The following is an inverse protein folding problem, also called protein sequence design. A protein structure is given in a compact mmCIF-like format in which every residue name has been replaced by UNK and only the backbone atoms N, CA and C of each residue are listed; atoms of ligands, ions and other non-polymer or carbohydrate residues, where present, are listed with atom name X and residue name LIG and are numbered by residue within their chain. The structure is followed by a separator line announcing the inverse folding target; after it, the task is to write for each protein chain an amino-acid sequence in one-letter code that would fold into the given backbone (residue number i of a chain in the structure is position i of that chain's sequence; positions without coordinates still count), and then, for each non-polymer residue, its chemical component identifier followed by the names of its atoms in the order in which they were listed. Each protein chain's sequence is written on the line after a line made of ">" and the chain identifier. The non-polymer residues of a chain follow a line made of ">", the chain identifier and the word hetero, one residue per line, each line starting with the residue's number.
data_IF_655397927655
#
_entry.id   IF_655397927655
#
_cell.length_a   1.000
_cell.length_b   1.000
_cell.length_c   1.000
_cell.angle_alpha   90.00
_cell.angle_beta   90.00
_cell.angle_gamma   90.00
#
_symmetry.space_group_name_H-M   'P 1'
#
loop_
_entity.id
_entity.type
_entity.pdbx_description
1 polymer ?
#
# COMPACT_ATOMS: atom_id res chain seq x y z
N UNK A 1 39.88 18.59 0.02
CA UNK A 1 39.74 17.47 -0.63
C UNK A 1 38.88 16.30 0.32
N UNK A 2 39.20 16.41 1.24
CA UNK A 2 38.46 14.88 2.14
C UNK A 2 36.80 15.31 2.13
N UNK A 3 36.22 16.17 2.07
CA UNK A 3 35.03 16.89 2.25
C UNK A 3 34.25 16.46 1.30
N UNK A 4 35.36 16.72 -0.53
CA UNK A 4 34.58 15.81 -1.78
C UNK A 4 33.94 14.61 -1.97
N UNK A 5 35.35 13.69 -1.04
CA UNK A 5 35.25 12.37 -1.08
C UNK A 5 34.08 12.38 -0.04
N UNK A 6 33.74 12.94 0.99
CA UNK A 6 32.22 12.58 1.88
C UNK A 6 31.18 12.42 1.58
N UNK A 7 30.99 13.59 0.17
CA UNK A 7 30.31 14.27 -0.57
C UNK A 7 29.83 13.43 -1.26
N UNK A 8 30.68 12.65 -2.06
CA UNK A 8 30.82 11.58 -3.30
C UNK A 8 30.20 10.38 -2.75
N UNK A 9 30.20 9.73 -1.61
CA UNK A 9 30.10 8.75 -0.44
C UNK A 9 28.89 8.52 0.24
N UNK A 10 28.71 10.19 0.20
CA UNK A 10 26.92 10.29 1.00
C UNK A 10 25.87 10.29 -0.36
N UNK A 11 26.10 10.81 -1.36
CA UNK A 11 25.39 10.81 -2.73
C UNK A 11 25.32 9.33 -3.27
N UNK A 12 26.52 8.77 -3.31
CA UNK A 12 26.50 6.98 -3.95
C UNK A 12 25.79 6.46 -2.73
N UNK A 13 26.04 6.51 -1.73
CA UNK A 13 25.04 5.84 -0.59
C UNK A 13 23.65 6.21 -0.71
N UNK A 14 23.22 7.42 -0.81
CA UNK A 14 21.75 8.11 -1.24
C UNK A 14 20.99 7.44 -2.39
N UNK A 15 22.04 6.75 -3.56
CA UNK A 15 21.47 6.74 -4.78
C UNK A 15 21.13 5.00 -4.45
N UNK A 16 22.03 4.17 -3.91
CA UNK A 16 22.49 3.24 -3.44
C UNK A 16 21.05 2.92 -2.42
N UNK A 17 20.76 3.47 -1.46
CA UNK A 17 19.33 3.39 -0.76
C UNK A 17 17.91 3.67 -1.68
N UNK A 18 17.91 5.22 -2.60
CA UNK A 18 16.97 5.16 -3.62
C UNK A 18 16.95 3.77 -4.48
N UNK A 19 17.61 3.17 -4.80
CA UNK A 19 17.49 1.89 -5.85
C UNK A 19 17.04 0.66 -5.36
N UNK A 20 16.65 0.87 -3.95
CA UNK A 20 16.73 -0.30 -3.28
C UNK A 20 15.09 -0.82 -3.75
N UNK A 21 14.47 -2.18 -3.96
CA UNK A 21 12.67 -2.10 -3.96
C UNK A 21 12.30 -2.52 -3.11
N UNK A 22 11.18 -2.14 -2.37
CA UNK A 22 10.48 -2.12 -1.91
C UNK A 22 8.93 -3.54 -2.58
N UNK A 23 8.98 -4.20 -1.78
CA UNK A 23 7.79 -5.07 -2.71
C UNK A 23 6.89 -5.32 -1.44
N UNK A 24 5.50 -5.63 -1.63
CA UNK A 24 4.39 -5.90 -0.99
C UNK A 24 3.44 -7.27 -1.88
N UNK A 25 3.80 -8.45 -1.46
CA UNK A 25 3.10 -9.79 -1.60
C UNK A 25 2.20 -10.07 -1.21
N UNK A 26 1.03 -10.82 -1.73
CA UNK A 26 -0.15 -11.82 -1.46
C UNK A 26 -0.63 -12.62 -1.80
N UNK A 27 -0.93 -13.83 -0.94
CA UNK A 27 -1.38 -14.61 -2.27
C UNK A 27 -2.55 -15.34 -0.96
N UNK A 28 -3.16 -15.78 -1.81
CA UNK A 28 -4.67 -16.75 -1.46
C UNK A 28 -4.65 -17.82 -1.95
N UNK A 29 -5.07 -19.05 -1.09
CA UNK A 29 -4.97 -20.27 -1.12
C UNK A 29 -6.16 -20.89 -0.21
N UNK A 30 -6.73 -22.16 -0.66
CA UNK A 30 -7.67 -22.18 0.09
C UNK A 30 -7.34 -22.80 1.31
N UNK A 31 -6.15 -23.69 0.79
CA UNK A 31 -5.37 -24.64 2.58
C UNK A 31 -4.96 -23.61 3.30
N UNK A 32 -4.03 -22.91 2.79
CA UNK A 32 -3.38 -22.24 3.77
C UNK A 32 -4.01 -20.66 3.80
N UNK A 33 -4.53 -19.95 3.23
CA UNK A 33 -5.85 -18.84 3.16
C UNK A 33 -5.30 -17.47 3.17
N UNK A 34 -5.13 -16.59 3.59
CA UNK A 34 -4.39 -15.13 2.69
C UNK A 34 -3.05 -15.27 3.62
N UNK A 35 -1.89 -14.97 2.37
CA UNK A 35 -0.36 -14.70 3.05
C UNK A 35 -0.31 -12.83 2.80
N UNK A 36 0.14 -12.53 3.53
CA UNK A 36 0.75 -11.45 3.20
C UNK A 36 2.45 -11.41 3.23
N UNK A 37 3.11 -10.80 2.61
CA UNK A 37 4.15 -10.51 2.95
C UNK A 37 5.09 -8.66 2.84
N UNK A 38 6.04 -8.32 2.99
CA UNK A 38 6.68 -7.47 2.49
C UNK A 38 8.33 -7.81 2.00
N UNK A 39 8.74 -7.38 0.98
CA UNK A 39 9.74 -7.23 0.28
C UNK A 39 10.97 -6.33 0.30
N UNK A 40 11.77 -6.43 1.00
CA UNK A 40 13.00 -5.48 1.27
C UNK A 40 13.82 -5.76 0.77
N UNK A 41 14.13 -5.40 -0.93
CA UNK A 41 15.42 -5.84 -1.76
C UNK A 41 15.05 -7.32 -1.35
N UNK A 42 16.25 -7.86 -1.31
CA UNK A 42 16.53 -9.75 -0.64
C UNK A 42 15.74 -10.09 0.08
N UNK A 43 15.82 -8.98 1.15
CA UNK A 43 15.01 -9.98 2.53
C UNK A 43 13.04 -9.75 2.07
N UNK A 44 13.02 -11.08 2.67
CA UNK A 44 10.96 -10.91 3.22
C UNK A 44 10.72 -11.39 4.28
N UNK A 45 9.87 -10.37 4.67
CA UNK A 45 9.26 -10.60 5.74
C UNK A 45 8.08 -11.22 5.84
N UNK A 46 7.72 -12.05 6.42
CA UNK A 46 5.86 -12.53 6.27
C UNK A 46 5.48 -11.76 7.48
N UNK A 47 4.33 -10.95 7.37
CA UNK A 47 3.36 -10.15 7.75
C UNK A 47 2.42 -11.00 8.24
N UNK A 48 1.68 -11.36 7.56
CA UNK A 48 0.58 -12.88 7.78
C UNK A 48 0.79 -14.20 7.07
N UNK A 49 0.25 -14.92 7.77
CA UNK A 49 0.25 -15.15 9.53
C UNK A 49 1.55 -14.91 10.10
N UNK A 50 1.01 -14.74 11.04
CA UNK A 50 2.14 -13.64 12.20
C UNK A 50 2.81 -15.20 12.93
N UNK A 51 4.76 -15.17 12.54
CA UNK A 51 4.98 -16.56 12.97
C UNK A 51 4.81 -16.76 14.23
N UNK A 52 4.11 -17.89 14.55
CA UNK A 52 3.55 -17.97 16.35
C UNK A 52 5.67 -17.90 17.30
N UNK A 53 5.79 -16.36 17.94
CA UNK A 53 6.77 -16.54 18.59
C UNK A 53 7.04 -17.95 19.37
N UNK A 54 8.46 -18.54 19.36
CA UNK A 54 8.42 -19.68 20.30
C UNK A 54 8.39 -19.14 21.45
N UNK A 55 7.69 -20.00 22.17
CA UNK A 55 7.06 -19.63 23.90
C UNK A 55 8.54 -19.62 24.68
N UNK A 56 8.97 -18.15 24.95
CA UNK A 56 9.68 -17.89 25.64
C UNK A 56 10.08 -18.70 27.02
N UNK A 57 10.26 -19.19 27.10
CA UNK A 57 10.17 -20.17 29.08
C UNK A 57 10.00 -19.09 30.04
N UNK A 58 8.81 -18.95 30.58
CA UNK A 58 8.51 -18.10 31.76
C UNK A 58 9.53 -17.67 33.24
N UNK A 59 10.14 -16.64 32.19
CA UNK A 59 10.59 -16.10 33.55
C UNK A 59 10.26 -15.31 34.42
N UNK A 60 10.16 -15.73 35.81
CA UNK A 60 9.51 -15.55 36.81
C UNK A 60 9.58 -13.61 36.81
N UNK A 61 8.57 -13.04 36.85
CA UNK A 61 7.87 -12.04 36.98
C UNK A 61 8.55 -11.44 38.53
N UNK A 62 9.51 -10.85 38.69
CA UNK A 62 10.01 -9.98 39.91
C UNK A 62 9.14 -8.61 38.99
N UNK A 63 8.37 -8.60 40.40
CA UNK A 63 7.64 -7.64 40.56
C UNK A 63 8.22 -5.93 40.94
N UNK A 64 8.11 -5.62 39.86
CA UNK A 64 8.84 -4.45 40.04
C UNK A 64 8.16 -2.34 40.27
N UNK A 65 8.55 -2.17 41.66
CA UNK A 65 7.21 -1.16 42.23
C UNK A 65 6.79 -0.36 40.64
N UNK A 66 5.60 0.03 41.11
CA UNK A 66 5.01 1.19 39.99
C UNK A 66 6.12 2.50 39.94
N UNK A 67 6.65 2.74 38.77
CA UNK A 67 7.35 4.28 38.47
C UNK A 67 6.25 5.03 38.18
N UNK A 68 5.69 6.24 38.81
CA UNK A 68 4.56 7.21 38.37
C UNK A 68 5.22 8.14 37.25
N UNK A 69 5.43 7.69 36.20
CA UNK A 69 5.39 8.32 34.76
C UNK A 69 4.46 9.73 34.95
N UNK A 70 4.81 10.65 35.75
CA UNK A 70 4.46 11.86 35.63
C UNK A 70 4.14 12.46 34.05
N UNK A 71 3.09 11.97 33.21
CA UNK A 71 3.07 12.36 31.84
C UNK A 71 2.58 13.59 32.00
N UNK A 72 4.32 14.87 31.96
CA UNK A 72 3.82 16.26 31.50
C UNK A 72 3.04 16.41 30.33
N UNK A 73 1.66 16.39 30.16
CA UNK A 73 1.15 16.75 29.19
C UNK A 73 1.62 18.33 28.62
N UNK A 74 2.17 18.55 28.11
CA UNK A 74 2.55 19.34 27.53
C UNK A 74 1.22 19.98 26.66
N UNK A 75 0.89 20.76 27.45
CA UNK A 75 -1.01 21.53 26.69
C UNK A 75 -0.38 22.25 25.39
N UNK A 76 -0.93 21.40 24.31
CA UNK A 76 -0.49 22.07 23.14
C UNK A 76 -1.99 23.07 23.01
N UNK A 77 -1.69 24.13 22.47
CA UNK A 77 -2.54 25.26 22.70
C UNK A 77 -3.91 24.72 21.66
N UNK A 78 -4.79 25.13 21.99
CA UNK A 78 -5.87 24.05 21.42
C UNK A 78 -5.97 24.72 19.96
N UNK A 79 -6.15 23.43 19.22
CA UNK A 79 -6.16 23.60 17.72
C UNK A 79 -7.62 24.33 17.23
N UNK A 80 -7.87 25.56 17.37
CA UNK A 80 -9.41 26.06 17.02
C UNK A 80 -10.03 25.13 15.84
N UNK A 81 -11.21 25.05 16.03
CA UNK A 81 -11.81 23.42 15.20
C UNK A 81 -12.11 24.31 13.99
N UNK A 82 -10.97 23.70 12.62
CA UNK A 82 -11.73 24.14 11.13
C UNK A 82 -13.15 24.44 10.57
N UNK A 83 -13.49 25.92 10.09
CA UNK A 83 -15.17 25.85 9.98
C UNK A 83 -15.36 25.06 8.98
N UNK A 84 -16.62 24.14 9.22
CA UNK A 84 -17.09 23.48 8.24
C UNK A 84 -16.90 23.79 6.71
N UNK A 85 -17.36 24.87 6.37
CA UNK A 85 -16.72 25.48 5.01
C UNK A 85 -15.95 25.85 4.52
N UNK A 86 -14.13 25.41 5.77
CA UNK A 86 -12.98 25.63 5.19
C UNK A 86 -12.56 23.87 5.08
N UNK A 87 -13.57 23.33 5.71
CA UNK A 87 -12.84 21.71 5.66
C UNK A 87 -13.03 21.82 4.29
N UNK A 88 -14.53 21.29 3.41
CA UNK A 88 -15.35 21.84 2.31
C UNK A 88 -14.32 22.01 1.19
N UNK A 89 -13.77 23.77 1.58
CA UNK A 89 -13.15 24.11 0.25
C UNK A 89 -11.45 23.19 0.57
N UNK A 90 -10.86 22.52 1.50
CA UNK A 90 -9.34 22.18 1.29
C UNK A 90 -10.00 20.92 0.95
N UNK A 91 -10.73 20.04 1.33
CA UNK A 91 -10.89 18.78 0.76
C UNK A 91 -11.33 18.68 -0.80
N UNK A 92 -11.66 19.89 -1.48
CA UNK A 92 -12.25 20.29 -2.65
C UNK A 92 -10.91 20.16 -3.66
N UNK A 93 -9.89 21.45 -3.00
CA UNK A 93 -8.24 21.46 -3.72
C UNK A 93 -7.59 20.35 -3.30
N UNK A 94 -8.04 19.76 -2.18
CA UNK A 94 -7.16 18.41 -2.00
C UNK A 94 -7.84 16.36 -3.29
N UNK A 95 -8.63 16.75 -2.90
CA UNK A 95 -9.22 16.01 -4.05
C UNK A 95 -8.63 15.85 -5.58
N UNK A 96 -8.01 16.84 -6.50
CA UNK A 96 -7.19 16.88 -7.50
C UNK A 96 -6.05 16.27 -6.99
N UNK A 97 -5.35 16.75 -6.69
CA UNK A 97 -4.02 16.62 -6.05
C UNK A 97 -3.75 14.72 -5.47
N UNK A 98 -4.85 14.57 -4.81
CA UNK A 98 -5.20 13.16 -4.51
C UNK A 98 -4.63 12.14 -5.50
N UNK A 99 -5.90 12.22 -6.45
CA UNK A 99 -5.90 12.44 -8.05
C UNK A 99 -4.83 11.89 -8.99
N UNK A 100 -3.97 13.02 -8.78
CA UNK A 100 -2.98 13.47 -9.77
C UNK A 100 -1.91 12.80 -8.87
N UNK A 101 -1.84 12.25 -7.76
CA UNK A 101 -1.02 11.40 -6.90
C UNK A 101 -1.04 9.94 -6.81
N UNK A 102 -2.67 9.38 -6.77
CA UNK A 102 -2.62 8.03 -7.70
C UNK A 102 -2.46 8.12 -8.50
N UNK A 103 -2.65 8.65 -9.43
CA UNK A 103 -2.41 8.29 -11.16
C UNK A 103 -0.26 8.34 -11.21
N UNK A 104 0.52 9.37 -10.29
CA UNK A 104 1.48 9.17 -10.76
C UNK A 104 2.20 8.02 -9.95
N UNK A 105 1.53 7.35 -8.68
CA UNK A 105 1.41 6.44 -7.62
C UNK A 105 1.75 4.99 -8.63
N UNK A 106 0.14 4.83 -9.68
CA UNK A 106 -0.54 3.97 -10.12
C UNK A 106 0.70 3.89 -11.56
N UNK A 107 1.50 4.77 -12.10
CA UNK A 107 2.37 4.47 -13.23
C UNK A 107 3.72 4.21 -13.06
N UNK A 108 3.93 4.49 -11.72
CA UNK A 108 5.43 3.81 -10.83
C UNK A 108 5.18 2.32 -10.33
N UNK A 109 3.90 2.04 -10.06
CA UNK A 109 3.82 0.70 -9.27
C UNK A 109 3.99 -0.71 -10.25
N UNK A 110 4.91 -1.23 -10.41
CA UNK A 110 4.73 -2.49 -10.90
C UNK A 110 4.51 -3.88 -10.48
N UNK A 111 3.99 -4.42 -11.37
CA UNK A 111 2.93 -5.40 -10.92
C UNK A 111 4.76 -6.78 -11.41
N UNK A 112 5.17 -7.33 -10.73
CA UNK A 112 5.89 -8.14 -10.77
C UNK A 112 5.83 -9.87 -10.88
N UNK A 113 4.65 -10.11 -10.02
CA UNK A 113 4.35 -11.36 -10.73
C UNK A 113 2.48 -10.88 -10.32
N UNK A 114 1.94 -11.30 -10.83
CA UNK A 114 0.45 -11.68 -11.35
C UNK A 114 -0.30 -12.84 -11.41
N UNK A 115 -0.58 -14.14 -10.82
CA UNK A 115 -1.06 -15.10 -11.02
C UNK A 115 -2.19 -15.46 -10.39
N UNK A 116 -3.31 -15.78 -11.50
CA UNK A 116 -5.06 -15.77 -10.72
C UNK A 116 -5.09 -17.30 -11.33
N UNK A 117 -5.49 -18.14 -10.62
CA UNK A 117 -6.51 -19.01 -10.76
C UNK A 117 -7.72 -19.57 -10.84
N UNK A 118 -9.02 -19.63 -11.28
CA UNK A 118 -10.15 -19.59 -11.06
C UNK A 118 -10.34 -20.90 -10.82
N UNK A 119 -10.88 -21.99 -10.52
CA UNK A 119 -12.00 -23.15 -10.41
C UNK A 119 -13.26 -22.74 -10.23
N UNK A 120 -13.52 -23.35 -11.44
CA UNK A 120 -15.42 -23.48 -11.55
C UNK A 120 -15.33 -24.77 -10.88
N UNK A 121 -15.87 -25.42 -9.88
CA UNK A 121 -16.61 -25.99 -9.19
C UNK A 121 -18.11 -26.26 -9.58
N UNK A 122 -18.69 -27.57 -10.03
CA UNK A 122 -19.33 -27.58 -11.08
C UNK A 122 -19.46 -29.09 -11.23
N UNK A 123 -20.96 -30.24 -10.63
CA UNK A 123 -20.81 -31.33 -11.03
C UNK A 123 -21.32 -31.46 -12.16
N UNK A 124 -22.39 -30.74 -12.70
CA UNK A 124 -22.84 -30.75 -13.97
C UNK A 124 -22.17 -30.65 -14.91
N UNK A 125 -21.59 -31.32 -16.04
CA UNK A 125 -20.66 -30.90 -16.94
C UNK A 125 -21.31 -29.87 -17.97
N UNK A 126 -22.82 -29.71 -18.43
CA UNK A 126 -23.57 -28.89 -19.12
C UNK A 126 -22.96 -27.53 -18.36
N UNK A 127 -23.45 -27.08 -17.03
CA UNK A 127 -23.11 -26.01 -16.28
C UNK A 127 -21.98 -25.39 -15.91
N UNK A 128 -21.14 -26.85 -16.04
CA UNK A 128 -19.69 -26.70 -15.79
C UNK A 128 -18.84 -25.80 -17.09
N UNK A 129 -19.55 -26.37 -18.34
CA UNK A 129 -18.84 -25.60 -19.92
C UNK A 129 -19.53 -24.54 -19.75
N UNK A 130 -21.13 -24.34 -19.20
CA UNK A 130 -21.07 -23.04 -19.70
C UNK A 130 -20.74 -21.68 -18.55
N UNK A 131 -20.42 -22.14 -17.74
CA UNK A 131 -19.48 -21.12 -16.49
C UNK A 131 -18.05 -21.21 -16.64
N UNK A 132 -17.68 -22.43 -17.05
CA UNK A 132 -16.00 -22.01 -17.54
C UNK A 132 -15.97 -20.91 -18.54
N UNK A 133 -16.88 -20.98 -19.78
CA UNK A 133 -17.06 -19.69 -20.69
C UNK A 133 -17.36 -18.45 -20.15
N UNK A 134 -18.71 -18.18 -19.18
CA UNK A 134 -18.30 -17.11 -18.99
C UNK A 134 -17.28 -16.44 -17.63
N UNK A 135 -16.53 -17.35 -17.44
CA UNK A 135 -15.82 -17.29 -16.67
C UNK A 135 -14.60 -16.47 -17.39
N UNK A 136 -14.29 -17.46 -18.19
CA UNK A 136 -12.85 -17.27 -18.92
C UNK A 136 -13.01 -15.93 -20.06
N UNK A 137 -14.25 -15.60 -20.43
CA UNK A 137 -14.78 -14.49 -20.92
C UNK A 137 -14.84 -13.11 -20.23
N UNK A 138 -15.40 -13.40 -18.96
CA UNK A 138 -14.75 -11.99 -17.76
C UNK A 138 -13.26 -11.76 -17.72
N UNK A 139 -12.87 -13.10 -17.03
CA UNK A 139 -11.17 -12.96 -17.46
C UNK A 139 -10.54 -12.17 -18.28
N UNK A 140 -11.02 -12.21 -19.93
CA UNK A 140 -10.20 -12.46 -21.05
C UNK A 140 -10.71 -10.50 -21.22
N UNK A 141 -12.33 -10.34 -20.72
CA UNK A 141 -12.56 -8.84 -20.98
C UNK A 141 -11.82 -7.99 -19.46
N UNK A 142 -11.38 -8.40 -18.53
CA UNK A 142 -10.95 -7.75 -17.72
C UNK A 142 -9.10 -7.46 -17.52
N UNK A 143 -8.23 -8.71 -18.80
CA UNK A 143 -6.55 -8.48 -18.98
C UNK A 143 -6.45 -7.77 -19.82
N UNK A 144 -7.32 -7.19 -20.62
CA UNK A 144 -6.50 -5.81 -21.24
C UNK A 144 -6.58 -4.76 -20.46
N UNK A 145 -7.73 -4.32 -19.97
CA UNK A 145 -7.39 -3.18 -19.08
C UNK A 145 -6.39 -3.10 -17.90
N UNK A 146 -6.41 -4.53 -17.41
CA UNK A 146 -5.47 -4.57 -16.20
C UNK A 146 -3.83 -4.16 -16.84
N UNK A 147 -3.31 -5.10 -18.63
CA UNK A 147 -2.37 -4.85 -18.70
C UNK A 147 -2.00 -3.05 -19.25
N UNK A 148 -3.21 -2.61 -19.58
CA UNK A 148 -2.99 -0.86 -19.57
C UNK A 148 -2.84 -0.32 -18.54
N UNK A 149 -3.38 -0.69 -17.67
CA UNK A 149 -3.47 0.31 -15.83
C UNK A 149 -2.12 0.33 -15.40
N UNK A 150 -1.33 -1.01 -15.57
CA UNK A 150 -0.54 -1.74 -14.73
C UNK A 150 0.89 -2.50 -15.61
N UNK A 151 1.83 -1.87 -15.17
CA UNK A 151 3.35 -2.48 -15.94
C UNK A 151 3.33 -3.79 -14.92
N UNK A 152 3.33 -4.95 -15.55
CA UNK A 152 2.67 -6.18 -15.22
C UNK A 152 3.77 -6.75 -15.71
N UNK A 153 4.80 -7.57 -14.98
CA UNK A 153 6.21 -8.46 -15.89
C UNK A 153 5.75 -9.99 -16.02
N UNK A 154 4.80 -10.61 -15.01
CA UNK A 154 4.83 -11.96 -15.13
C UNK A 154 3.28 -11.66 -14.66
N UNK A 155 2.54 -11.90 -16.01
CA UNK A 155 1.26 -11.92 -15.48
C UNK A 155 0.46 -13.16 -16.03
N UNK A 156 -0.29 -13.99 -15.30
CA UNK A 156 -1.08 -15.33 -15.82
C UNK A 156 -2.13 -15.27 -14.99
N UNK A 157 -3.01 -15.84 -15.79
CA UNK A 157 -4.99 -15.94 -15.39
C UNK A 157 -5.12 -16.78 -16.51
N UNK A 158 -5.62 -17.82 -15.32
CA UNK A 158 -6.45 -19.45 -16.05
C UNK A 158 -8.13 -19.40 -15.37
N UNK A 159 -8.70 -20.26 -16.04
CA UNK A 159 -10.20 -21.01 -15.43
C UNK A 159 -9.60 -21.70 -15.80
N UNK A 160 -9.83 -22.62 -14.91
CA UNK A 160 -9.90 -24.60 -15.05
C UNK A 160 -11.51 -24.68 -14.27
N UNK A 161 -11.32 -26.27 -14.49
CA UNK A 161 -13.23 -26.77 -14.32
C UNK A 161 -12.74 -28.22 -13.34
N UNK A 162 -13.41 -28.19 -12.36
CA UNK A 162 -13.18 -29.51 -11.45
C UNK A 162 -14.41 -29.96 -10.96
N UNK A 163 -15.09 -30.98 -11.27
CA UNK A 163 -16.15 -31.76 -11.61
C UNK A 163 -15.94 -32.38 -10.28
N UNK A 164 -15.78 -32.35 -9.05
CA UNK A 164 -15.37 -33.42 -8.39
C UNK A 164 -15.60 -32.15 -6.91
N UNK A 165 -15.74 -30.36 -6.94
CA UNK A 165 -16.12 -29.80 -6.25
C UNK A 165 -17.65 -29.04 -6.43
N UNK A 166 -18.18 -28.72 -5.61
CA UNK A 166 -19.56 -28.23 -5.58
C UNK A 166 -19.39 -26.68 -5.77
N UNK A 167 -18.12 -26.54 -5.34
CA UNK A 167 -17.77 -24.69 -5.51
C UNK A 167 -16.82 -24.07 -5.97
N UNK A 168 -16.64 -22.86 -6.21
CA UNK A 168 -16.14 -22.27 -6.91
C UNK A 168 -14.78 -21.93 -6.09
N UNK A 169 -13.75 -21.88 -6.95
CA UNK A 169 -12.23 -22.01 -5.81
C UNK A 169 -11.28 -20.62 -6.77
N UNK A 170 -10.75 -19.99 -6.06
CA UNK A 170 -9.94 -18.44 -6.35
C UNK A 170 -8.83 -18.99 -5.50
N UNK A 171 -7.67 -18.82 -6.17
CA UNK A 171 -6.29 -18.89 -5.82
C UNK A 171 -5.62 -17.71 -6.89
N UNK A 172 -4.92 -16.91 -6.26
CA UNK A 172 -4.39 -15.27 -6.86
C UNK A 172 -2.60 -15.27 -6.15
N UNK A 173 -2.22 -15.06 -6.63
CA UNK A 173 -0.75 -14.63 -5.90
C UNK A 173 -0.68 -13.13 -6.70
N UNK A 174 -0.07 -12.52 -5.66
CA UNK A 174 0.50 -10.73 -6.54
C UNK A 174 1.68 -10.32 -5.44
N UNK A 175 2.31 -9.91 -6.34
CA UNK A 175 3.55 -9.09 -6.33
C UNK A 175 3.58 -7.72 -6.56
N UNK A 176 4.05 -6.53 -5.80
CA UNK A 176 3.93 -5.59 -6.19
C UNK A 176 4.88 -4.69 -5.83
N UNK A 177 6.28 -4.16 -6.39
CA UNK A 177 7.43 -3.23 -6.38
C UNK A 177 7.16 -2.04 -6.45
N UNK A 178 7.62 -1.06 -5.99
CA UNK A 178 8.16 0.15 -6.20
C UNK A 178 9.56 0.30 -5.49
N UNK A 179 10.41 1.39 -6.12
CA UNK A 179 11.83 1.88 -5.53
C UNK A 179 11.65 2.96 -4.93
N UNK A 180 12.42 2.55 -3.49
CA UNK A 180 12.70 3.98 -2.86
C UNK A 180 12.52 5.23 -3.06
N UNK A 181 13.19 5.45 -3.90
CA UNK A 181 13.76 7.01 -4.62
C UNK A 181 12.22 7.38 -5.15
N UNK A 182 11.55 6.45 -5.80
CA UNK A 182 10.12 7.06 -6.61
C UNK A 182 9.17 7.41 -4.94
N UNK A 183 8.82 6.40 -4.17
CA UNK A 183 8.06 6.84 -3.00
C UNK A 183 8.55 7.99 -2.24
N UNK A 184 10.18 8.21 -2.06
CA UNK A 184 10.41 9.64 -1.51
C UNK A 184 10.44 10.73 -2.57
N UNK A 185 10.26 10.77 -3.90
CA UNK A 185 10.28 11.60 -4.82
C UNK A 185 8.70 11.71 -4.58
N UNK A 186 7.74 10.93 -5.15
CA UNK A 186 6.23 11.38 -4.55
C UNK A 186 6.15 11.71 -3.21
N UNK A 187 6.05 11.43 -2.55
CA UNK A 187 6.41 12.06 -0.93
C UNK A 187 6.81 13.59 -1.41
N UNK A 188 7.90 13.86 -1.55
CA UNK A 188 8.71 15.25 -1.56
C UNK A 188 7.39 16.23 -2.31
N UNK A 189 7.54 15.44 -3.82
CA UNK A 189 6.61 16.57 -4.70
C UNK A 189 4.63 16.86 -4.00
N UNK A 190 4.53 15.48 -4.08
CA UNK A 190 2.88 15.80 -2.91
C UNK A 190 2.98 16.67 -1.65
N UNK A 191 3.65 15.87 -1.07
CA UNK A 191 3.75 16.26 0.56
C UNK A 191 3.90 18.33 0.43
N UNK A 192 5.12 18.75 -0.22
CA UNK A 192 4.94 19.86 -0.50
C UNK A 192 3.60 20.82 -0.86
N UNK A 193 3.04 19.98 -2.10
CA UNK A 193 1.84 20.88 -2.02
C UNK A 193 0.88 20.63 -1.24
N UNK A 194 0.88 19.73 -0.70
CA UNK A 194 -0.44 19.48 0.72
C UNK A 194 -0.01 20.42 1.56
N UNK A 195 1.62 20.58 1.56
CA UNK A 195 1.78 21.94 2.66
C UNK A 195 1.57 23.41 2.35
N UNK A 196 1.89 23.31 1.28
CA UNK A 196 1.49 24.64 0.49
C UNK A 196 -0.17 25.17 0.72
N UNK A 197 -0.80 23.84 0.06
CA UNK A 197 -2.10 24.53 0.36
C UNK A 197 -2.72 24.53 2.01
N UNK A 198 -2.28 23.80 3.07
CA UNK A 198 -2.47 23.98 4.18
C UNK A 198 -1.73 25.24 4.67
N UNK A 199 -0.88 25.87 4.40
CA UNK A 199 -0.18 26.72 4.55
C UNK A 199 -1.39 28.01 4.26
N UNK A 200 -1.55 28.23 2.92
CA UNK A 200 -2.41 29.34 2.16
C UNK A 200 -4.39 29.51 3.08
N UNK A 201 -4.27 27.96 3.64
CA UNK A 201 -5.70 28.07 4.43
C UNK A 201 -5.86 28.52 5.58
N UNK A 202 -4.43 28.52 6.03
CA UNK A 202 -4.24 28.97 7.35
C UNK A 202 -3.86 30.83 7.21
N UNK A 203 -3.63 31.08 6.28
CA UNK A 203 -2.94 32.53 6.20
C UNK A 203 -4.27 33.00 5.54
N UNK A 204 -5.20 32.61 4.73
CA UNK A 204 -6.62 32.58 4.56
C UNK A 204 -7.82 33.19 6.27
N UNK A 205 -7.49 32.13 7.11
CA UNK A 205 -8.24 31.56 8.14
C UNK A 205 -8.03 33.22 9.53
N UNK A 206 -6.63 33.64 9.20
CA UNK A 206 -6.02 34.54 10.03
C UNK A 206 -6.79 35.84 9.39
N UNK A 207 -6.33 36.16 8.01
CA UNK A 207 -7.00 37.02 7.61
C UNK A 207 -8.30 37.55 7.86
N UNK A 208 -8.89 36.50 7.75
CA UNK A 208 -11.20 36.63 7.82
C UNK A 208 -11.37 36.74 9.54
N UNK A 209 -10.30 36.26 10.13
CA UNK A 209 -10.35 36.46 11.72
C UNK A 209 -10.28 38.05 11.79
N UNK A 210 -8.83 38.98 11.01
CA UNK A 210 -8.54 40.27 11.58
C UNK A 210 -9.35 41.14 10.82
N UNK A 211 -10.35 40.76 9.96
CA UNK A 211 -11.17 41.71 9.80
C UNK A 211 -12.37 41.47 10.53
N UNK A 212 -13.07 40.84 11.31
CA UNK A 212 -13.96 40.32 11.87
C UNK A 212 -13.42 40.83 13.08
N UNK A 213 -12.61 41.69 13.48
CA UNK A 213 -12.61 42.14 15.06
C UNK A 213 -11.81 43.81 14.95
#
# INVERSE_FOLDING_TARGET
>A
MIGWIIAGVLVLLSCLIASLRLGVGGSHTQEEGIQVWLRLGPARITLYPRPKKPAKPAKEEKAKPPKEKKKLKKEKPPKKPFTGEQIVALVRQLIPLALEAAGSFRRKLRIDVLDARLVVGEPDPADAAMHYGQASAALGALWGPLNEAFQIKDGRARVDVDFQQEHWALWGRVQMTLTVGQLVWLGLRYGAAVLNILRETRKESKKEQRKAA
#
